data_IF_543797179843
#
_entry.id   IF_543797179843
#
_cell.length_a   1.000
_cell.length_b   1.000
_cell.length_c   1.000
_cell.angle_alpha   90.00
_cell.angle_beta   90.00
_cell.angle_gamma   90.00
#
_symmetry.space_group_name_H-M   'P 1'
#
loop_
_entity.id
_entity.type
_entity.pdbx_description
1 polymer ?
#
# COMPACT_ATOMS: atom_id res chain seq x y z
N UNK A 1 -3.78 43.34 -25.14
CA UNK A 1 -4.93 42.02 -23.93
C UNK A 1 -3.98 40.98 -23.29
N UNK A 2 -3.19 41.66 -22.49
CA UNK A 2 -2.47 40.32 -21.42
C UNK A 2 -3.62 39.27 -21.20
N UNK A 3 -3.23 38.57 -21.36
CA UNK A 3 -4.43 37.20 -21.12
C UNK A 3 -3.28 36.39 -19.79
N UNK A 4 -3.94 36.44 -18.88
CA UNK A 4 -2.79 36.36 -17.60
C UNK A 4 -3.25 34.33 -17.84
N UNK A 5 -2.91 34.11 -18.01
CA UNK A 5 -3.00 32.29 -17.92
C UNK A 5 -2.36 32.35 -16.43
N UNK A 6 -3.08 31.99 -15.60
CA UNK A 6 -3.40 31.28 -14.16
C UNK A 6 -3.62 29.82 -14.42
N UNK A 7 -2.00 29.34 -14.40
CA UNK A 7 -2.11 27.55 -14.65
C UNK A 7 -1.63 27.79 -13.14
N UNK A 8 -2.75 27.00 -12.67
CA UNK A 8 -2.83 26.19 -11.39
C UNK A 8 -2.20 24.96 -11.43
N UNK A 9 -0.73 24.82 -11.38
CA UNK A 9 0.05 23.60 -11.04
C UNK A 9 -0.56 22.52 -9.94
N UNK A 10 -1.16 21.65 -10.59
CA UNK A 10 -1.79 20.31 -10.03
C UNK A 10 -0.59 19.75 -9.13
N UNK A 11 -0.58 20.11 -8.03
CA UNK A 11 0.81 19.66 -7.08
C UNK A 11 0.32 18.18 -7.20
N UNK A 12 1.37 17.06 -8.14
CA UNK A 12 1.52 15.86 -7.68
C UNK A 12 1.75 15.50 -6.52
N UNK A 13 0.86 14.95 -5.89
CA UNK A 13 0.79 14.30 -4.42
C UNK A 13 0.92 13.26 -4.43
N UNK A 14 2.20 13.04 -3.50
CA UNK A 14 2.70 12.21 -2.99
C UNK A 14 2.42 11.18 -1.71
N UNK A 15 1.63 10.01 -2.00
CA UNK A 15 1.05 9.34 -0.87
C UNK A 15 2.02 8.67 -0.06
N UNK A 16 1.91 9.14 1.41
CA UNK A 16 2.73 8.50 2.17
C UNK A 16 1.69 7.62 2.91
N UNK A 17 2.91 6.66 3.79
CA UNK A 17 2.43 5.50 4.68
C UNK A 17 0.94 5.82 5.51
N UNK A 18 1.35 6.93 6.05
CA UNK A 18 0.43 6.95 7.21
C UNK A 18 -0.91 7.54 6.91
N UNK A 19 -1.12 7.90 5.48
CA UNK A 19 -2.28 8.76 4.46
C UNK A 19 -3.04 7.25 4.14
N UNK A 20 -2.50 6.20 4.21
CA UNK A 20 -2.89 4.85 3.70
C UNK A 20 -3.60 4.31 4.79
N UNK A 21 -4.88 4.00 4.90
CA UNK A 21 -5.72 3.26 5.47
C UNK A 21 -5.29 1.67 5.97
N UNK A 22 -5.54 1.09 7.22
CA UNK A 22 -5.68 -0.07 7.07
C UNK A 22 -6.73 -0.38 7.44
N UNK A 23 -7.11 -2.26 7.20
CA UNK A 23 -7.93 -2.76 6.95
C UNK A 23 -9.01 -2.42 8.58
N UNK A 24 -8.49 -2.67 9.45
CA UNK A 24 -9.09 -1.58 10.82
C UNK A 24 -9.80 -0.93 10.51
N UNK A 25 -9.00 0.50 10.22
CA UNK A 25 -9.29 1.93 9.98
C UNK A 25 -10.60 1.87 8.80
N UNK A 26 -10.26 1.23 7.68
CA UNK A 26 -11.55 0.38 6.33
C UNK A 26 -12.69 0.11 7.35
N UNK A 27 -12.86 -1.25 8.61
CA UNK A 27 -13.71 -1.68 9.29
C UNK A 27 -14.58 -0.45 10.50
N UNK A 28 -13.78 0.41 10.75
CA UNK A 28 -14.21 1.17 12.14
C UNK A 28 -14.82 2.20 11.09
N UNK A 29 -14.15 2.85 9.58
CA UNK A 29 -14.99 4.12 9.32
C UNK A 29 -16.28 3.03 8.00
N UNK A 30 -16.81 1.78 8.67
CA UNK A 30 -17.69 1.10 7.71
C UNK A 30 -17.93 1.23 6.41
N UNK A 31 -16.46 0.99 5.94
CA UNK A 31 -16.29 1.12 4.36
C UNK A 31 -15.87 0.10 4.26
N UNK A 32 -15.28 -1.26 4.40
CA UNK A 32 -15.67 -2.44 4.89
C UNK A 32 -16.52 -3.08 5.66
N UNK A 33 -17.09 -4.09 4.94
CA UNK A 33 -18.49 -4.75 6.08
C UNK A 33 -17.80 -6.01 6.44
N UNK A 34 -18.56 -6.77 7.18
CA UNK A 34 -18.24 -8.16 7.69
C UNK A 34 -18.93 -8.98 6.63
N UNK A 35 -18.04 -10.16 5.89
CA UNK A 35 -18.51 -11.07 5.03
C UNK A 35 -19.34 -12.40 5.61
N UNK A 36 -20.42 -13.03 5.40
CA UNK A 36 -21.42 -13.82 5.64
C UNK A 36 -20.30 -15.24 6.30
N UNK A 37 -19.80 -15.43 5.66
CA UNK A 37 -18.84 -16.50 5.60
C UNK A 37 -17.17 -16.30 5.30
N UNK A 38 -16.47 -16.46 5.73
CA UNK A 38 -14.82 -16.43 6.43
C UNK A 38 -13.79 -17.60 5.93
N UNK A 39 -12.96 -17.20 5.57
CA UNK A 39 -11.60 -18.34 5.16
C UNK A 39 -10.88 -18.70 5.93
N UNK A 40 -10.66 -17.63 6.70
CA UNK A 40 -9.66 -17.46 7.83
C UNK A 40 -10.10 -16.86 9.09
N UNK A 41 -9.41 -17.19 9.99
CA UNK A 41 -9.79 -16.90 11.51
C UNK A 41 -9.76 -15.02 11.64
N UNK A 42 -10.04 -13.88 12.39
CA UNK A 42 -9.95 -12.94 12.55
C UNK A 42 -8.65 -12.74 13.09
N UNK A 43 -7.68 -11.84 12.87
CA UNK A 43 -6.60 -11.42 13.57
C UNK A 43 -6.51 -9.92 13.56
N UNK A 44 -6.67 -9.30 14.67
CA UNK A 44 -6.45 -7.61 14.49
C UNK A 44 -5.06 -7.18 13.81
N UNK A 45 -4.15 -7.66 14.45
CA UNK A 45 -2.60 -7.45 14.28
C UNK A 45 -2.62 -7.86 12.77
N UNK A 46 -2.99 -8.70 11.67
CA UNK A 46 -2.89 -8.53 10.25
C UNK A 46 -4.13 -7.63 9.74
N UNK A 47 -5.30 -6.85 10.58
CA UNK A 47 -5.94 -6.11 10.35
C UNK A 47 -5.06 -4.34 10.10
N UNK A 48 -4.44 -4.60 11.11
CA UNK A 48 -3.21 -3.39 11.19
C UNK A 48 -2.17 -3.20 10.03
N UNK A 49 -1.44 -4.35 9.38
CA UNK A 49 -0.68 -4.30 8.81
C UNK A 49 -1.22 -4.59 7.33
N UNK A 50 -2.38 -4.85 7.09
CA UNK A 50 -3.10 -4.95 5.71
C UNK A 50 -3.91 -3.44 5.25
N UNK A 51 -3.54 -2.54 4.02
CA UNK A 51 -4.15 -1.76 3.27
C UNK A 51 -4.93 -2.23 1.95
N UNK A 52 -5.61 -1.30 1.67
CA UNK A 52 -6.67 -1.30 0.51
C UNK A 52 -6.24 0.15 0.21
N UNK A 53 -5.83 0.33 -0.92
CA UNK A 53 -5.59 1.79 -1.91
C UNK A 53 -5.94 1.85 -3.21
N UNK A 54 -6.53 3.04 -3.64
CA UNK A 54 -7.21 3.23 -4.89
C UNK A 54 -6.22 4.60 -5.54
N UNK A 55 -5.60 4.45 -6.88
CA UNK A 55 -5.11 5.11 -7.37
C UNK A 55 -3.86 4.69 -7.89
N UNK A 56 -2.83 5.61 -8.44
CA UNK A 56 -1.56 5.24 -9.01
C UNK A 56 -0.13 4.75 -8.06
N UNK A 57 0.04 3.34 -8.14
CA UNK A 57 1.20 3.00 -7.19
C UNK A 57 2.25 3.47 -7.82
N UNK A 58 2.84 4.28 -8.31
CA UNK A 58 3.71 5.24 -8.69
C UNK A 58 3.92 6.30 -7.59
N UNK A 59 2.95 6.30 -7.56
CA UNK A 59 3.37 7.72 -6.09
C UNK A 59 2.97 7.31 -4.41
N UNK A 60 3.36 6.02 -4.23
CA UNK A 60 3.12 5.32 -3.17
C UNK A 60 5.03 5.64 -2.65
N UNK A 61 4.96 6.01 -1.52
CA UNK A 61 6.49 6.75 -0.29
C UNK A 61 6.08 4.96 0.47
N UNK A 62 6.55 4.37 -0.32
CA UNK A 62 7.09 2.65 0.01
C UNK A 62 8.35 2.17 -0.08
N UNK A 63 8.78 0.87 0.25
CA UNK A 63 9.88 0.27 0.26
C UNK A 63 10.16 -0.16 -1.25
N UNK A 64 9.15 -1.34 -1.31
CA UNK A 64 8.68 -1.89 -2.60
C UNK A 64 7.56 -1.72 -3.35
N UNK A 65 7.52 -1.39 -4.54
CA UNK A 65 6.47 -2.07 -5.27
C UNK A 65 6.62 -3.33 -6.38
N UNK A 66 5.51 -3.89 -6.50
CA UNK A 66 5.26 -4.69 -7.11
C UNK A 66 4.89 -4.87 -8.74
N UNK A 67 5.57 -4.75 -9.71
CA UNK A 67 4.99 -4.78 -11.08
C UNK A 67 4.71 -5.80 -11.85
N UNK A 68 3.49 -5.96 -12.07
CA UNK A 68 3.05 -6.71 -13.06
C UNK A 68 3.45 -6.99 -14.33
N UNK A 69 5.01 -7.37 -14.72
CA UNK A 69 5.89 -7.29 -15.49
C UNK A 69 5.46 -8.52 -16.61
N UNK A 70 6.17 -8.35 -18.04
CA UNK A 70 6.00 -9.06 -18.75
C UNK A 70 7.56 -9.72 -19.15
N UNK A 71 7.46 -11.28 -19.89
CA UNK A 71 8.37 -11.88 -19.98
C UNK A 71 9.77 -11.27 -20.80
N UNK A 72 9.86 -9.95 -21.80
CA UNK A 72 11.07 -8.73 -21.50
C UNK A 72 11.69 -8.20 -20.39
N UNK A 73 11.16 -8.01 -19.10
CA UNK A 73 10.99 -6.78 -18.29
C UNK A 73 11.41 -5.61 -18.69
N UNK A 74 11.17 -4.89 -20.32
CA UNK A 74 11.45 -3.96 -21.08
C UNK A 74 10.35 -2.86 -21.04
N UNK A 75 9.44 -3.00 -20.17
CA UNK A 75 8.38 -2.57 -20.34
C UNK A 75 7.21 -2.67 -20.70
N UNK A 76 6.23 -2.04 -20.87
CA UNK A 76 4.80 -2.41 -22.06
C UNK A 76 3.76 -1.61 -21.68
N UNK A 77 2.32 -1.75 -21.96
CA UNK A 77 1.18 -1.14 -21.08
C UNK A 77 0.62 -1.08 -20.47
N UNK A 78 -0.27 -0.82 -19.33
CA UNK A 78 -0.66 -0.69 -18.38
C UNK A 78 0.03 -0.16 -17.25
N UNK A 79 0.23 -1.02 -15.87
CA UNK A 79 0.97 -0.80 -14.89
C UNK A 79 2.49 -0.66 -15.23
N UNK A 80 2.64 -1.76 -15.88
CA UNK A 80 3.84 -2.07 -16.46
C UNK A 80 4.72 -0.48 -17.24
N UNK A 81 3.89 -0.20 -17.73
CA UNK A 81 4.39 1.16 -19.02
C UNK A 81 4.13 2.12 -17.94
N UNK A 82 3.38 2.39 -16.95
CA UNK A 82 3.54 3.17 -16.00
C UNK A 82 4.62 3.56 -14.97
N UNK A 83 5.17 2.16 -15.03
CA UNK A 83 5.70 2.40 -13.64
C UNK A 83 7.06 2.54 -14.32
N UNK A 84 7.17 2.30 -15.55
CA UNK A 84 8.51 2.55 -16.75
C UNK A 84 8.57 3.43 -16.77
N UNK A 85 7.71 4.15 -17.21
CA UNK A 85 7.32 6.18 -17.62
C UNK A 85 7.92 7.05 -16.02
N UNK A 86 7.38 6.40 -15.09
CA UNK A 86 7.77 7.00 -13.90
C UNK A 86 8.97 6.35 -13.74
N UNK A 87 9.42 5.59 -13.41
CA UNK A 87 11.07 4.91 -13.40
C UNK A 87 12.08 5.95 -13.83
N UNK A 88 11.48 6.01 -15.25
CA UNK A 88 12.47 6.72 -16.20
C UNK A 88 13.20 5.36 -16.85
N UNK A 89 14.36 5.83 -17.71
CA UNK A 89 15.48 5.26 -18.61
C UNK A 89 16.46 4.15 -18.08
N UNK A 90 16.50 4.43 -16.54
CA UNK A 90 17.51 3.67 -15.80
C UNK A 90 16.74 2.46 -15.64
N UNK A 91 15.63 2.46 -14.97
CA UNK A 91 14.70 1.00 -14.73
C UNK A 91 15.35 0.10 -15.97
N UNK A 92 14.90 0.71 -17.51
CA UNK A 92 14.81 0.02 -18.64
C UNK A 92 16.47 -0.41 -18.69
N UNK A 93 17.08 0.17 -18.25
CA UNK A 93 18.97 -0.33 -18.39
C UNK A 93 19.15 -1.59 -17.53
N UNK A 94 19.09 -1.13 -16.38
CA UNK A 94 18.85 -2.21 -15.36
C UNK A 94 18.22 -3.69 -15.73
N UNK A 95 17.22 -3.48 -16.18
CA UNK A 95 16.32 -4.26 -16.42
C UNK A 95 16.84 -5.08 -17.71
N UNK A 96 17.76 -4.52 -18.80
CA UNK A 96 18.22 -5.33 -19.88
C UNK A 96 19.37 -5.18 -19.72
N UNK A 97 20.03 -4.98 -18.63
CA UNK A 97 21.57 -5.74 -17.98
C UNK A 97 21.61 -6.60 -17.41
N UNK A 98 20.41 -6.74 -16.32
CA UNK A 98 19.98 -7.92 -15.26
C UNK A 98 20.05 -9.42 -16.17
N UNK A 99 20.40 -10.24 -16.36
CA UNK A 99 20.32 -11.58 -16.63
C UNK A 99 19.47 -12.07 -16.29
N UNK A 100 18.22 -11.16 -15.80
CA UNK A 100 17.28 -11.98 -15.23
C UNK A 100 16.76 -12.82 -16.58
N UNK A 101 16.09 -14.22 -16.18
CA UNK A 101 15.39 -15.30 -16.36
C UNK A 101 13.98 -14.55 -16.80
N UNK A 102 13.21 -14.63 -18.03
CA UNK A 102 12.34 -13.71 -18.76
C UNK A 102 11.02 -14.82 -18.02
N UNK A 103 10.96 -15.78 -17.05
CA UNK A 103 9.79 -16.25 -16.20
C UNK A 103 9.61 -16.07 -14.72
N UNK A 104 10.60 -15.32 -14.24
CA UNK A 104 11.16 -15.70 -12.91
C UNK A 104 10.61 -13.82 -11.60
N UNK A 105 9.69 -14.21 -11.16
CA UNK A 105 9.98 -12.69 -9.96
C UNK A 105 11.25 -12.34 -9.66
N UNK A 106 11.46 -11.52 -9.51
CA UNK A 106 13.30 -10.65 -10.06
C UNK A 106 12.99 -9.13 -9.33
N UNK A 107 13.95 -8.83 -8.34
CA UNK A 107 14.40 -7.54 -8.24
C UNK A 107 15.06 -6.43 -8.58
N UNK A 108 14.65 -5.58 -8.81
CA UNK A 108 15.59 -4.56 -9.71
C UNK A 108 15.78 -3.25 -8.50
N UNK A 109 16.89 -3.13 -8.56
CA UNK A 109 17.27 -1.91 -6.98
C UNK A 109 17.69 -0.80 -8.07
N UNK A 110 16.98 0.21 -8.04
CA UNK A 110 17.30 1.45 -8.02
C UNK A 110 18.36 2.48 -7.63
N UNK A 111 18.93 2.74 -8.62
CA UNK A 111 19.96 3.35 -7.90
C UNK A 111 20.25 4.85 -7.01
N UNK A 112 20.73 5.25 -6.08
CA UNK A 112 19.98 6.42 -5.36
C UNK A 112 20.06 7.51 -5.85
N UNK A 113 20.82 7.75 -6.98
CA UNK A 113 21.42 8.89 -7.86
C UNK A 113 20.31 8.63 -9.36
N UNK A 114 19.36 7.73 -9.20
CA UNK A 114 18.25 7.85 -10.11
C UNK A 114 16.90 7.90 -9.23
N UNK A 115 16.92 7.95 -7.97
CA UNK A 115 16.12 8.11 -7.37
C UNK A 115 16.29 9.92 -7.08
N UNK A 116 17.22 10.44 -7.57
CA UNK A 116 17.18 12.14 -6.80
C UNK A 116 16.98 12.37 -8.10
N UNK A 117 17.99 11.91 -9.08
CA UNK A 117 17.06 12.43 -10.69
C UNK A 117 15.65 11.92 -10.85
N UNK A 118 14.40 11.35 -10.30
CA UNK A 118 13.23 11.43 -10.63
C UNK A 118 12.30 11.74 -10.07
N UNK A 119 12.90 12.15 -8.69
CA UNK A 119 12.24 13.73 -7.42
C UNK A 119 12.73 15.20 -8.53
N UNK A 120 13.53 15.03 -9.32
CA UNK A 120 13.38 16.03 -10.36
C UNK A 120 13.52 15.99 -11.48
N UNK A 121 12.75 15.05 -11.91
CA UNK A 121 12.85 14.71 -13.35
C UNK A 121 11.31 15.52 -14.43
N UNK A 122 11.85 16.91 -14.32
CA UNK A 122 10.89 17.36 -15.71
C UNK A 122 11.16 16.67 -16.98
N UNK A 123 10.23 15.49 -17.18
CA UNK A 123 9.75 15.95 -19.02
C UNK A 123 9.07 17.30 -19.48
N UNK A 124 9.90 18.12 -19.84
CA UNK A 124 8.75 18.82 -21.06
C UNK A 124 8.55 17.55 -22.52
N UNK A 125 7.59 17.13 -21.87
CA UNK A 125 6.73 16.95 -23.34
C UNK A 125 5.35 17.73 -23.35
N UNK A 126 5.15 18.08 -24.96
CA UNK A 126 4.37 19.43 -25.56
C UNK A 126 3.26 18.81 -24.44
N UNK A 127 2.74 18.33 -23.74
CA UNK A 127 1.63 18.25 -23.21
C UNK A 127 1.47 18.89 -21.68
N UNK A 128 2.76 19.17 -20.74
CA UNK A 128 3.03 20.28 -19.91
C UNK A 128 2.76 19.08 -18.14
N UNK A 129 2.53 17.51 -18.44
CA UNK A 129 2.08 17.11 -16.98
C UNK A 129 3.45 16.85 -16.40
N UNK A 130 3.23 16.98 -15.10
CA UNK A 130 4.25 17.05 -13.94
C UNK A 130 3.86 15.79 -13.60
N UNK A 131 5.19 15.05 -13.58
CA UNK A 131 5.04 13.42 -12.78
C UNK A 131 6.27 13.33 -11.52
N UNK A 132 6.04 13.89 -10.40
CA UNK A 132 6.66 13.37 -9.21
C UNK A 132 6.76 12.55 -8.79
N UNK A 133 7.37 11.64 -8.25
CA UNK A 133 7.77 10.02 -8.23
C UNK A 133 8.26 10.38 -6.75
N UNK A 134 8.10 9.99 -5.57
CA UNK A 134 8.75 8.90 -4.50
C UNK A 134 9.03 7.83 -4.98
N UNK A 135 10.51 7.40 -5.19
CA UNK A 135 10.87 6.10 -5.67
C UNK A 135 10.52 5.44 -5.04
N UNK A 136 9.91 4.14 -5.33
CA UNK A 136 9.86 3.41 -3.99
C UNK A 136 11.63 3.21 -4.06
N UNK A 137 12.40 2.55 -3.10
CA UNK A 137 13.49 1.83 -2.89
C UNK A 137 14.16 0.91 -3.60
N UNK A 138 13.04 -0.04 -4.29
CA UNK A 138 12.64 -1.11 -4.97
C UNK A 138 11.76 -1.47 -5.99
N UNK A 139 11.60 -2.33 -7.24
CA UNK A 139 10.92 -2.73 -7.83
C UNK A 139 10.88 -3.86 -8.05
N UNK A 140 10.01 -4.63 -7.35
CA UNK A 140 10.00 -6.37 -7.95
C UNK A 140 9.16 -6.33 -8.81
N UNK A 141 9.43 -7.04 -9.83
CA UNK A 141 9.00 -7.49 -11.34
C UNK A 141 8.44 -8.81 -10.85
N UNK A 142 7.29 -9.00 -11.27
CA UNK A 142 6.33 -10.06 -11.39
C UNK A 142 5.90 -10.75 -12.62
N UNK A 143 6.54 -11.46 -12.83
CA UNK A 143 5.67 -11.82 -14.50
C UNK A 143 4.60 -13.11 -14.36
N UNK A 144 3.85 -12.63 -14.47
CA UNK A 144 2.07 -13.20 -14.02
C UNK A 144 1.92 -14.15 -14.84
N UNK A 145 1.03 -15.15 -14.94
CA UNK A 145 0.32 -16.00 -16.33
C UNK A 145 -0.49 -15.62 -17.17
N UNK A 146 -0.76 -15.94 -17.93
CA UNK A 146 -1.56 -15.49 -18.81
C UNK A 146 -3.13 -16.84 -18.82
N UNK A 147 -3.79 -16.04 -18.59
CA UNK A 147 -4.69 -16.70 -18.21
C UNK A 147 -5.54 -18.09 -18.97
N UNK A 148 -5.92 -19.43 -19.06
CA UNK A 148 -6.15 -20.64 -19.99
C UNK A 148 -6.90 -20.92 -18.87
N UNK A 149 -8.24 -21.25 -19.19
CA UNK A 149 -9.40 -21.80 -19.47
C UNK A 149 -9.38 -23.60 -18.91
N UNK A 150 -8.14 -23.98 -20.39
CA UNK A 150 -7.99 -25.60 -20.14
C UNK A 150 -6.71 -25.82 -19.35
N UNK A 151 -5.88 -24.96 -17.97
CA UNK A 151 -4.97 -24.66 -17.58
C UNK A 151 -5.48 -24.25 -15.94
N UNK A 152 -6.65 -24.41 -15.51
CA UNK A 152 -6.71 -23.25 -14.73
C UNK A 152 -5.43 -23.66 -13.17
N UNK A 153 -5.86 -25.05 -12.84
CA UNK A 153 -4.56 -24.97 -11.62
C UNK A 153 -3.61 -24.70 -11.38
N UNK A 154 -2.74 -25.07 -12.68
CA UNK A 154 -1.39 -24.65 -13.20
C UNK A 154 -1.39 -23.00 -13.34
N UNK A 155 -2.46 -21.87 -13.40
CA UNK A 155 -2.21 -21.24 -13.73
C UNK A 155 -2.18 -20.51 -12.61
N UNK A 156 -3.10 -20.56 -11.17
CA UNK A 156 -3.44 -20.14 -9.95
C UNK A 156 -2.42 -20.73 -9.30
N UNK A 157 -1.37 -21.57 -9.70
CA UNK A 157 0.06 -22.03 -8.93
C UNK A 157 0.85 -20.72 -9.15
N UNK A 158 0.75 -20.72 -10.06
CA UNK A 158 1.82 -19.46 -10.92
C UNK A 158 1.65 -18.28 -10.69
N UNK A 159 0.05 -17.75 -10.40
CA UNK A 159 -0.54 -16.75 -9.95
C UNK A 159 0.45 -16.31 -8.50
N UNK A 160 -0.43 -17.77 -7.95
CA UNK A 160 0.16 -17.47 -5.84
C UNK A 160 1.57 -17.33 -5.96
N UNK A 161 2.37 -18.13 -6.67
CA UNK A 161 4.21 -18.22 -6.95
C UNK A 161 4.45 -16.63 -7.38
N UNK A 162 3.78 -16.01 -7.92
CA UNK A 162 4.47 -14.65 -7.83
C UNK A 162 3.99 -13.72 -6.46
N UNK A 163 3.02 -13.40 -5.96
CA UNK A 163 3.15 -12.80 -4.85
C UNK A 163 3.60 -13.47 -3.71
N UNK A 164 3.87 -14.89 -3.39
CA UNK A 164 4.39 -15.82 -2.69
C UNK A 164 6.30 -15.17 -2.81
N UNK A 165 6.84 -15.70 -4.06
CA UNK A 165 8.43 -14.86 -4.51
C UNK A 165 8.74 -13.60 -4.46
N UNK A 166 7.16 -12.93 -4.19
CA UNK A 166 7.61 -11.02 -4.68
C UNK A 166 7.56 -10.43 -2.63
N UNK A 167 6.74 -11.74 -1.77
CA UNK A 167 7.06 -11.48 -0.99
C UNK A 167 8.30 -11.90 0.03
N UNK A 168 9.19 -13.63 -0.57
CA UNK A 168 10.09 -13.86 0.22
C UNK A 168 11.32 -13.00 -0.47
N UNK A 169 11.23 -12.13 -1.78
CA UNK A 169 12.50 -11.03 -2.01
C UNK A 169 12.31 -10.25 -1.04
N UNK A 170 10.99 -9.38 -0.91
CA UNK A 170 10.96 -8.38 0.37
C UNK A 170 11.62 -9.02 1.48
N UNK A 171 11.38 -9.78 2.34
CA UNK A 171 11.84 -10.11 3.31
C UNK A 171 13.45 -10.49 3.09
N UNK A 172 13.76 -10.93 2.31
CA UNK A 172 15.09 -10.78 2.28
C UNK A 172 16.42 -9.94 2.00
N UNK A 173 15.74 -8.95 1.47
CA UNK A 173 15.98 -7.58 1.43
C UNK A 173 15.81 -6.63 2.67
N UNK A 174 15.18 -7.15 3.45
CA UNK A 174 14.74 -6.20 5.12
C UNK A 174 13.40 -5.01 4.16
N UNK A 175 12.85 -5.20 3.34
CA UNK A 175 12.04 -4.30 2.75
C UNK A 175 10.70 -4.63 3.79
N UNK A 176 10.13 -3.44 4.32
CA UNK A 176 9.03 -3.24 5.67
C UNK A 176 7.42 -3.33 4.69
N UNK A 177 7.71 -2.43 3.80
CA UNK A 177 6.26 -1.78 3.13
C UNK A 177 6.20 -2.74 1.84
N UNK A 178 5.21 -3.50 1.26
CA UNK A 178 5.23 -3.68 -0.05
C UNK A 178 4.22 -3.73 -0.73
N UNK A 179 3.63 -2.82 -1.77
CA UNK A 179 2.64 -2.59 -2.80
C UNK A 179 2.50 -3.09 -3.68
N UNK A 180 1.21 -4.04 -4.13
CA UNK A 180 0.75 -5.01 -4.84
C UNK A 180 0.32 -4.55 -5.88
N UNK A 181 0.41 -4.34 -7.46
CA UNK A 181 -0.66 -4.19 -7.85
C UNK A 181 -1.37 -5.39 -8.10
N UNK A 182 -2.93 -5.53 -9.31
CA UNK A 182 -4.11 -6.47 -9.64
C UNK A 182 -3.14 -7.05 -10.70
N UNK A 183 -2.04 -8.36 -10.10
CA UNK A 183 -1.25 -8.99 -11.72
C UNK A 183 -1.93 -9.96 -11.92
N UNK A 184 -1.63 -9.80 -13.49
CA UNK A 184 -2.79 -10.49 -14.73
C UNK A 184 -4.07 -10.34 -15.01
N UNK A 185 -4.50 -9.48 -14.14
CA UNK A 185 -6.21 -9.00 -14.23
C UNK A 185 -6.17 -8.23 -15.73
N UNK A 186 -4.88 -7.66 -15.85
CA UNK A 186 -5.40 -6.81 -17.35
C UNK A 186 -5.11 -7.61 -18.54
N UNK A 187 -4.40 -7.49 -19.76
CA UNK A 187 -3.67 -8.00 -20.83
C UNK A 187 -4.19 -9.45 -20.35
N UNK A 188 -3.65 -9.92 -19.79
CA UNK A 188 -3.11 -11.50 -19.20
C UNK A 188 -4.67 -12.14 -18.97
N UNK A 189 -5.66 -11.33 -18.95
CA UNK A 189 -7.01 -12.08 -18.75
C UNK A 189 -7.95 -12.93 -17.74
N UNK A 190 -6.95 -13.05 -15.98
CA UNK A 190 -7.33 -13.74 -15.56
C UNK A 190 -8.87 -13.11 -14.30
N UNK A 191 -9.35 -13.82 -14.75
CA UNK A 191 -10.54 -13.54 -13.57
C UNK A 191 -10.72 -12.48 -12.37
N UNK A 192 -10.82 -11.30 -12.66
CA UNK A 192 -10.73 -10.36 -11.23
C UNK A 192 -11.07 -11.53 -9.80
N UNK A 193 -12.06 -11.63 -9.74
CA UNK A 193 -12.67 -12.84 -8.22
C UNK A 193 -11.86 -13.81 -8.24
N UNK A 194 -11.32 -14.47 -9.15
CA UNK A 194 -10.26 -15.42 -8.63
C UNK A 194 -8.80 -15.20 -8.54
N UNK A 195 -8.69 -14.06 -9.51
CA UNK A 195 -6.95 -13.74 -8.70
C UNK A 195 -6.91 -13.11 -7.68
N UNK A 196 -8.42 -12.07 -6.95
CA UNK A 196 -8.12 -11.90 -6.10
C UNK A 196 -8.59 -12.41 -4.26
N UNK A 197 -8.97 -13.53 -4.94
CA UNK A 197 -8.78 -14.54 -3.82
C UNK A 197 -7.26 -15.32 -4.01
N UNK A 198 -6.93 -15.37 -4.46
CA UNK A 198 -5.36 -16.09 -4.53
C UNK A 198 -4.56 -14.94 -3.92
N UNK A 199 -4.32 -13.83 -4.30
CA UNK A 199 -3.68 -12.47 -3.92
C UNK A 199 -4.07 -12.41 -2.28
N UNK A 200 -5.32 -12.27 -1.69
CA UNK A 200 -5.91 -12.33 -0.53
C UNK A 200 -5.27 -13.13 0.75
N UNK A 201 -5.59 -14.94 -0.60
CA UNK A 201 -4.83 -15.84 0.48
C UNK A 201 -3.93 -15.94 0.49
N UNK A 202 -2.62 -15.75 -0.32
CA UNK A 202 -0.90 -16.28 -0.34
C UNK A 202 -0.92 -14.74 0.78
N UNK A 203 -1.30 -13.97 0.51
CA UNK A 203 -0.49 -12.42 1.33
C UNK A 203 -0.65 -12.96 2.93
N UNK A 204 -2.22 -13.81 2.90
CA UNK A 204 -2.62 -14.25 4.47
C UNK A 204 -1.89 -15.17 4.97
N UNK A 205 -1.85 -15.93 4.72
CA UNK A 205 -0.93 -17.39 4.48
C UNK A 205 0.45 -16.96 4.81
N UNK A 206 1.07 -15.95 4.01
CA UNK A 206 2.60 -15.83 4.34
C UNK A 206 2.05 -14.46 5.75
N UNK A 207 1.65 -13.45 5.58
CA UNK A 207 1.23 -12.79 6.81
C UNK A 207 1.79 -13.41 8.55
N UNK A 208 0.89 -14.83 8.33
CA UNK A 208 0.74 -15.76 9.32
C UNK A 208 1.95 -16.71 9.62
N UNK A 209 2.97 -16.76 8.51
CA UNK A 209 4.19 -17.09 8.85
C UNK A 209 5.27 -16.57 9.67
N UNK A 210 6.23 -17.24 10.05
CA UNK A 210 7.46 -16.83 10.54
C UNK A 210 7.94 -15.45 10.03
N UNK A 211 8.22 -15.35 8.32
CA UNK A 211 8.87 -14.29 7.74
C UNK A 211 7.63 -13.17 7.58
N UNK A 212 6.58 -13.08 7.81
CA UNK A 212 5.39 -12.81 7.51
C UNK A 212 5.37 -11.51 8.50
N UNK A 213 6.12 -12.31 9.76
CA UNK A 213 6.37 -11.04 10.55
C UNK A 213 7.06 -9.83 10.50
N UNK A 214 8.15 -9.92 9.69
CA UNK A 214 9.17 -8.78 9.12
C UNK A 214 8.81 -7.87 8.43
N UNK A 215 7.42 -8.01 7.81
CA UNK A 215 7.16 -7.02 7.22
C UNK A 215 5.88 -6.39 7.82
N UNK A 216 5.97 -4.71 7.72
CA UNK A 216 4.85 -4.38 8.80
C UNK A 216 3.92 -4.06 7.81
N UNK A 217 3.62 -3.19 6.36
CA UNK A 217 2.67 -2.75 6.13
C UNK A 217 2.57 -3.95 4.76
N UNK A 218 1.20 -4.05 3.66
CA UNK A 218 1.20 -4.88 2.65
C UNK A 218 0.14 -4.40 2.47
N UNK A 219 -0.05 -3.41 0.95
CA UNK A 219 -1.05 -2.79 0.26
C UNK A 219 -1.21 -3.23 -0.79
N UNK A 220 -2.88 -3.37 -1.31
CA UNK A 220 -3.33 -3.91 -1.96
C UNK A 220 -3.76 -2.59 -3.12
N UNK A 221 -3.39 -2.34 -4.41
CA UNK A 221 -3.66 -1.00 -4.71
C UNK A 221 -4.14 -1.57 -6.17
N UNK A 222 -5.31 -0.83 -6.02
CA UNK A 222 -6.58 -1.03 -7.38
C UNK A 222 -6.02 0.37 -8.11
N UNK A 223 -5.23 -0.16 -9.21
CA UNK A 223 -4.87 1.31 -10.34
C UNK A 223 -6.19 1.23 -10.96
N UNK A 224 -6.87 2.71 -11.22
CA UNK A 224 -8.18 3.37 -11.77
C UNK A 224 -7.13 3.50 -13.52
N UNK A 225 -6.25 3.06 -13.66
CA UNK A 225 -5.47 3.56 -14.74
C UNK A 225 -5.61 2.45 -15.65
N UNK A 226 -5.83 1.13 -15.15
CA UNK A 226 -5.46 -0.07 -16.10
C UNK A 226 -7.12 -0.43 -16.51
N UNK A 227 -8.10 0.63 -15.85
CA UNK A 227 -9.37 0.01 -15.89
C UNK A 227 -9.89 0.56 -16.73
N UNK A 228 -9.69 0.51 -17.95
CA UNK A 228 -10.70 0.31 -19.22
C UNK A 228 -10.94 -1.41 -19.30
N UNK A 229 -12.44 -1.28 -18.48
CA UNK A 229 -13.22 -2.26 -18.60
C UNK A 229 -14.27 -2.15 -17.24
N UNK A 230 -15.42 -1.43 -16.95
CA UNK A 230 -16.60 -1.91 -16.08
C UNK A 230 -15.58 -1.18 -14.18
N UNK A 231 -16.39 -0.38 -13.94
CA UNK A 231 -16.65 0.53 -12.67
C UNK A 231 -16.81 -0.94 -11.93
N UNK A 232 -17.36 -2.67 -12.18
CA UNK A 232 -17.74 -3.78 -11.21
C UNK A 232 -16.32 -4.66 -10.77
N UNK A 233 -15.24 -3.98 -11.64
CA UNK A 233 -13.75 -4.63 -10.85
C UNK A 233 -13.66 -3.60 -9.88
N UNK A 234 -13.65 -2.50 -9.32
CA UNK A 234 -13.04 -2.50 -8.02
C UNK A 234 -14.00 -2.45 -6.97
N UNK A 235 -14.75 -2.87 -6.60
CA UNK A 235 -15.59 -3.44 -5.38
C UNK A 235 -15.13 -4.85 -5.08
N UNK A 236 -14.35 -5.49 -6.02
CA UNK A 236 -14.28 -7.21 -5.64
C UNK A 236 -13.41 -6.93 -4.28
N UNK A 237 -12.37 -6.21 -4.06
CA UNK A 237 -11.61 -6.51 -2.90
C UNK A 237 -12.23 -5.97 -2.02
N UNK A 238 -13.07 -5.12 -2.11
CA UNK A 238 -14.01 -4.70 -0.72
C UNK A 238 -15.34 -6.37 -0.35
N UNK A 239 -15.28 -6.72 -1.30
CA UNK A 239 -16.25 -7.85 -1.00
C UNK A 239 -15.35 -9.30 -0.33
N UNK A 240 -14.74 -9.63 -1.17
CA UNK A 240 -13.55 -10.58 -0.72
C UNK A 240 -12.37 -10.44 0.58
N UNK A 241 -12.37 -8.88 0.51
CA UNK A 241 -11.29 -8.91 1.86
C UNK A 241 -11.78 -9.41 3.17
N UNK A 242 -13.11 -9.41 3.69
CA UNK A 242 -13.82 -9.45 4.62
C UNK A 242 -13.70 -10.77 4.85
N UNK A 243 -13.75 -11.60 3.61
CA UNK A 243 -13.75 -13.34 3.57
C UNK A 243 -12.37 -13.87 4.11
N UNK A 244 -11.44 -13.59 3.92
CA UNK A 244 -10.05 -13.44 4.22
C UNK A 244 -8.95 -12.46 5.37
N UNK A 245 -9.72 -11.78 5.56
CA UNK A 245 -8.91 -10.83 6.53
C UNK A 245 -10.70 -10.33 7.27
N UNK A 246 -10.86 -11.21 8.13
CA UNK A 246 -12.88 -10.48 8.64
C UNK A 246 -12.07 -9.74 10.06
N UNK A 247 -13.36 -9.19 9.93
CA UNK A 247 -12.77 -8.10 11.54
C UNK A 247 -12.58 -9.05 12.65
N UNK A 248 -11.87 -8.67 13.34
CA UNK A 248 -11.65 -9.08 14.53
C UNK A 248 -13.14 -8.66 15.64
N UNK A 249 -13.15 -9.28 16.85
CA UNK A 249 -14.08 -8.97 17.80
C UNK A 249 -13.05 -7.86 18.37
N UNK A 250 -13.61 -6.16 18.08
CA UNK A 250 -13.23 -5.54 19.08
C UNK A 250 -12.83 -6.14 20.61
N UNK A 251 -11.97 -6.60 21.03
CA UNK A 251 -11.56 -7.03 22.66
C UNK A 251 -12.76 -6.60 23.74
N UNK A 252 -14.30 -7.10 23.87
CA UNK A 252 -14.59 -6.39 24.69
C UNK A 252 -13.79 -6.19 25.89
N UNK A 253 -14.15 -4.58 26.18
CA UNK A 253 -13.49 -3.82 27.28
C UNK A 253 -14.48 -5.07 28.25
N UNK A 254 -13.54 -5.47 28.93
CA UNK A 254 -13.77 -6.21 30.40
C UNK A 254 -13.84 -5.07 31.03
N UNK A 255 -14.87 -5.15 31.95
CA UNK A 255 -14.89 -4.12 33.08
C UNK A 255 -13.68 -4.43 34.21
N UNK A 256 -12.98 -4.96 34.19
CA UNK A 256 -11.15 -6.07 34.76
C UNK A 256 -10.16 -5.03 34.30
N UNK A 257 -10.05 -4.36 35.67
CA UNK A 257 -8.16 -3.36 35.70
C UNK A 257 -8.36 -1.99 34.86
N UNK A 258 -9.36 -1.96 35.41
CA UNK A 258 -8.68 -0.01 35.43
C UNK A 258 -8.45 -0.20 36.78
N UNK A 259 -7.16 -0.21 37.49
CA UNK A 259 -6.24 0.27 38.41
C UNK A 259 -7.37 1.19 39.16
N UNK A 260 -7.92 1.67 40.13
CA UNK A 260 -8.86 3.03 40.04
C UNK A 260 -7.39 3.99 40.35
N UNK A 261 -7.04 4.84 39.40
CA UNK A 261 -6.10 6.16 39.93
C UNK A 261 -6.60 6.29 41.19
N UNK A 262 -5.74 6.71 42.04
CA UNK A 262 -5.92 7.34 43.36
C UNK A 262 -6.44 8.38 43.44
N UNK A 263 -7.84 9.20 43.39
CA UNK A 263 -8.31 9.92 43.44
C UNK A 263 -7.69 10.49 45.00
N UNK A 264 -6.59 11.68 44.16
CA UNK A 264 -6.00 12.30 45.58
C UNK A 264 -7.32 13.10 45.96
N UNK A 265 -7.74 13.14 47.25
CA UNK A 265 -8.67 14.24 47.75
C UNK A 265 -8.38 14.98 47.30
N UNK A 266 -9.89 16.32 47.07
CA UNK A 266 -9.48 17.52 46.37
C UNK A 266 -9.28 18.71 47.74
N UNK A 267 -9.11 18.03 48.91
CA UNK A 267 -8.56 18.84 50.22
C UNK A 267 -7.40 18.74 49.92
N UNK A 268 -6.37 18.04 49.78
CA UNK A 268 -4.80 18.25 49.26
C UNK A 268 -4.10 18.90 48.10
N UNK A 269 -5.26 19.38 47.33
CA UNK A 269 -4.96 19.74 46.17
C UNK A 269 -5.15 21.12 46.56
N UNK A 270 -5.90 21.56 47.70
CA UNK A 270 -6.47 22.96 48.11
C UNK A 270 -5.78 23.38 49.59
N UNK A 271 -5.22 22.74 49.40
CA UNK A 271 -3.78 23.23 50.87
C UNK A 271 -2.53 23.21 50.27
N UNK A 272 -2.47 22.92 49.12
CA UNK A 272 -1.31 23.54 48.18
C UNK A 272 -1.06 24.53 47.12
N UNK A 273 -2.38 25.61 47.12
CA UNK A 273 -2.53 26.89 46.77
C UNK A 273 -2.30 27.94 47.62
N UNK A 274 -1.00 28.71 46.56
CA UNK A 274 -0.63 29.73 46.72
C UNK A 274 -1.31 30.40 47.78
N UNK A 275 -1.36 31.22 48.89
CA UNK A 275 -2.11 32.49 49.28
C UNK A 275 -2.59 33.92 48.19
N UNK A 276 -3.43 34.30 48.19
CA UNK A 276 -4.06 35.34 47.42
C UNK A 276 -2.41 36.63 47.68
N UNK A 277 -2.24 37.47 47.02
CA UNK A 277 -1.32 38.52 47.50
C UNK A 277 -2.02 39.55 48.16
N UNK A 278 -1.38 39.60 49.01
CA UNK A 278 -1.90 41.21 50.14
C UNK A 278 -2.06 42.16 49.10
N UNK A 279 -3.35 42.80 49.97
CA UNK A 279 -3.64 44.25 48.79
C UNK A 279 -2.75 45.42 49.57
N UNK A 280 -1.87 46.08 47.88
CA UNK A 280 -1.33 46.61 48.49
C UNK A 280 -1.73 47.96 49.04
N UNK A 281 -1.13 48.45 50.29
CA UNK A 281 -1.83 49.34 51.27
C UNK A 281 -1.34 50.99 50.32
N UNK A 282 -1.99 51.39 49.42
CA UNK A 282 -1.95 52.67 49.21
C UNK A 282 -2.23 54.01 50.33
N UNK A 283 -0.69 54.14 50.77
CA UNK A 283 -0.78 54.62 52.30
C UNK A 283 -0.42 56.39 51.46
N UNK A 284 -1.10 57.53 50.95
CA UNK A 284 -0.75 58.72 50.89
C UNK A 284 0.70 59.12 50.36
N UNK A 285 0.32 60.40 48.72
CA UNK A 285 0.44 61.99 49.17
C UNK A 285 -0.06 62.35 47.83
#
# INVERSE_FOLDING_TARGET
MSRSSSDSEEDVSIVRLPDIPTLTQLYEKGQLKPAKATRHEPNAELLNRVSLFQGDITLLEVDSIVNAANRSLLGGGGVDGAIHAAAGRELLKECAYSHIHPSKTSLIHLRRRDAQRMRNWRREDNSGLQVAIVSPKHIIHAVGPVYSRSDVETRAKQLESCYQTSLEIAVKEGLKHVAFCCISTGIYGYPVPAATHIALDTVRRFLESEDGSKLDRIIFVRDISVVIWLNKDLDVYESLIPEHFPPAPVPAISDAAIEPEEEVPVSEELSQLPDAPAPESDSKA
#
